data_IF_230454441190
#
_entry.id   IF_230454441190
#
_cell.length_a   1.000
_cell.length_b   1.000
_cell.length_c   1.000
_cell.angle_alpha   90.00
_cell.angle_beta   90.00
_cell.angle_gamma   90.00
#
_symmetry.space_group_name_H-M   'P 1'
#
loop_
_entity.id
_entity.type
_entity.pdbx_description
1 polymer ?
#
# COMPACT_ATOMS: atom_id res chain seq x y z
N UNK A 1 -13.46 -25.38 -1.06
CA UNK A 1 -12.34 -25.45 0.03
C UNK A 1 -12.29 -23.38 -0.04
N UNK A 2 -12.64 -22.79 0.82
CA UNK A 2 -12.83 -21.08 1.01
C UNK A 2 -11.26 -20.84 1.00
N UNK A 3 -10.43 -19.86 -0.37
CA UNK A 3 -9.07 -19.53 -0.14
C UNK A 3 -9.33 -18.63 0.93
N UNK A 4 -8.35 -18.33 2.06
CA UNK A 4 -9.10 -17.81 2.66
C UNK A 4 -7.81 -16.87 2.92
N UNK A 5 -8.27 -16.17 1.48
CA UNK A 5 -6.97 -14.95 1.05
C UNK A 5 -7.92 -13.29 1.72
N UNK A 6 -6.62 -13.09 2.49
CA UNK A 6 -6.78 -11.38 3.25
C UNK A 6 -6.27 -10.36 2.62
N UNK A 7 -7.38 -9.47 2.16
CA UNK A 7 -6.44 -8.28 2.06
C UNK A 7 -6.54 -7.14 3.11
N UNK A 8 -5.24 -6.19 3.62
CA UNK A 8 -5.08 -5.47 5.02
C UNK A 8 -4.97 -3.80 3.64
N UNK A 9 -5.99 -2.85 4.41
CA UNK A 9 -5.60 -1.52 4.40
C UNK A 9 -5.42 -0.88 4.88
N UNK A 10 -4.15 -0.13 5.08
CA UNK A 10 -3.25 0.92 5.51
C UNK A 10 -2.85 2.26 5.80
N UNK A 11 -3.81 3.39 6.00
CA UNK A 11 -3.59 4.03 5.90
C UNK A 11 -2.26 4.60 6.57
N UNK A 12 -1.86 5.69 6.45
CA UNK A 12 -0.23 6.28 7.19
C UNK A 12 -0.23 7.84 6.62
N UNK A 13 0.05 9.12 7.43
CA UNK A 13 1.01 9.88 6.83
C UNK A 13 2.10 10.08 7.53
N UNK A 14 2.53 11.53 8.08
CA UNK A 14 4.42 11.74 8.59
C UNK A 14 4.55 10.76 9.69
N UNK A 15 5.30 10.08 9.73
CA UNK A 15 6.26 9.01 10.27
C UNK A 15 5.53 7.88 10.57
N UNK A 16 4.38 7.73 9.89
CA UNK A 16 3.68 6.27 9.31
C UNK A 16 4.92 4.81 8.99
N UNK A 17 5.85 5.03 8.22
CA UNK A 17 6.37 4.80 7.27
C UNK A 17 6.97 3.33 8.46
N UNK A 18 7.57 4.03 10.22
CA UNK A 18 8.08 3.16 10.59
C UNK A 18 6.82 2.33 11.18
N UNK A 19 6.12 2.73 11.53
CA UNK A 19 4.86 1.73 12.29
C UNK A 19 4.73 0.73 10.87
N UNK A 20 3.91 0.89 9.92
CA UNK A 20 3.65 0.23 8.49
C UNK A 20 5.42 -1.03 8.80
N UNK A 21 6.47 -0.38 8.75
CA UNK A 21 7.44 -1.49 8.61
C UNK A 21 7.21 -2.48 9.48
N UNK A 22 7.38 -1.82 10.79
CA UNK A 22 6.85 -2.80 12.09
C UNK A 22 5.93 -3.71 11.83
N UNK A 23 4.81 -3.24 11.42
CA UNK A 23 3.83 -4.38 10.98
C UNK A 23 4.26 -5.33 10.09
N UNK A 24 4.89 -4.82 9.43
CA UNK A 24 5.18 -5.73 7.71
C UNK A 24 6.28 -6.45 7.90
N UNK A 25 7.80 -6.04 8.39
CA UNK A 25 9.06 -6.75 8.62
C UNK A 25 9.20 -8.28 8.67
N UNK A 26 8.00 -9.02 9.64
CA UNK A 26 8.29 -10.02 10.01
C UNK A 26 7.25 -10.82 9.92
N UNK A 27 6.35 -10.73 8.58
CA UNK A 27 5.50 -11.25 8.14
C UNK A 27 6.31 -12.72 7.04
N UNK A 28 5.64 -13.56 7.08
CA UNK A 28 6.05 -14.33 6.26
C UNK A 28 5.99 -14.59 5.13
N UNK A 29 6.55 -14.81 3.96
CA UNK A 29 6.33 -15.29 2.63
C UNK A 29 5.26 -15.83 1.56
N UNK A 30 4.78 -16.65 2.70
CA UNK A 30 3.89 -18.01 2.54
C UNK A 30 2.07 -17.27 3.18
N UNK A 31 2.94 -16.10 3.55
CA UNK A 31 0.96 -15.70 3.77
C UNK A 31 0.25 -15.32 2.63
N UNK A 32 -1.11 -15.88 2.96
CA UNK A 32 -1.83 -15.32 2.10
C UNK A 32 -3.18 -14.78 1.97
N UNK A 33 -1.98 -13.23 2.02
CA UNK A 33 -2.59 -11.86 2.41
C UNK A 33 -1.92 -10.87 1.03
N UNK A 34 -2.36 -9.91 1.29
CA UNK A 34 -1.82 -8.74 0.28
C UNK A 34 -2.21 -7.65 1.21
N UNK A 35 -1.78 -6.15 1.12
CA UNK A 35 -1.46 -5.26 1.65
C UNK A 35 -1.48 -3.77 0.72
N UNK A 36 -2.67 -3.32 0.86
CA UNK A 36 -2.71 -1.91 0.22
C UNK A 36 -2.58 -0.70 1.06
N UNK A 37 -1.78 -0.30 0.65
CA UNK A 37 -0.72 0.75 1.67
C UNK A 37 -0.92 1.99 1.44
N UNK A 38 -1.68 3.24 1.85
CA UNK A 38 -1.67 4.35 1.40
C UNK A 38 -1.05 5.67 2.24
N UNK A 39 0.01 6.22 2.12
CA UNK A 39 0.74 7.34 2.49
C UNK A 39 0.59 8.52 2.00
N UNK A 40 0.00 9.43 2.99
CA UNK A 40 0.32 10.55 2.82
C UNK A 40 1.47 11.35 3.38
N UNK A 41 1.98 11.70 2.02
CA UNK A 41 3.12 12.55 2.29
C UNK A 41 4.11 13.41 0.58
N UNK A 42 5.00 13.63 0.73
CA UNK A 42 5.78 14.45 -0.61
C UNK A 42 5.97 13.37 -1.31
N UNK A 43 5.75 14.07 -3.01
CA UNK A 43 6.05 13.04 -4.48
C UNK A 43 7.22 11.83 -3.67
N UNK A 44 8.69 12.54 -3.79
CA UNK A 44 10.00 11.90 -3.30
C UNK A 44 9.69 11.14 -2.28
N UNK A 45 9.17 11.23 -1.55
CA UNK A 45 9.32 10.34 0.37
C UNK A 45 8.53 9.30 0.05
N UNK A 46 7.66 8.80 -1.48
CA UNK A 46 7.04 7.76 -1.22
C UNK A 46 7.65 6.65 -2.40
N UNK A 47 8.48 7.45 -3.54
CA UNK A 47 9.60 6.38 -3.84
C UNK A 47 10.47 6.11 -3.26
N UNK A 48 10.85 6.89 -2.48
CA UNK A 48 11.85 6.25 -1.21
C UNK A 48 11.43 5.37 -0.48
N UNK A 49 9.93 5.85 -0.28
CA UNK A 49 9.20 4.57 1.09
C UNK A 49 9.27 3.29 0.28
N UNK A 50 8.99 2.91 -0.98
CA UNK A 50 9.02 1.66 -1.58
C UNK A 50 9.63 0.87 -2.06
N UNK A 51 11.03 1.70 -2.10
CA UNK A 51 12.67 1.05 -1.96
C UNK A 51 13.02 0.59 -0.01
N UNK A 52 12.32 1.35 0.54
CA UNK A 52 12.75 1.21 2.09
C UNK A 52 12.23 0.15 2.20
N UNK A 53 10.88 0.14 2.04
CA UNK A 53 9.94 -1.16 2.61
C UNK A 53 11.14 -2.61 1.66
N UNK A 54 10.97 -2.37 0.59
CA UNK A 54 11.14 -3.28 -0.29
C UNK A 54 12.36 -4.04 0.33
N UNK A 55 13.35 -3.62 0.58
CA UNK A 55 14.95 -3.63 1.49
C UNK A 55 14.43 -4.65 2.96
N UNK A 56 13.64 -4.09 3.72
CA UNK A 56 13.54 -4.29 4.82
C UNK A 56 12.27 -5.39 5.23
N UNK A 57 11.72 -5.60 3.99
CA UNK A 57 10.52 -6.65 4.38
C UNK A 57 10.72 -7.62 3.30
N UNK A 58 10.32 -8.81 3.29
CA UNK A 58 10.08 -10.08 2.91
C UNK A 58 8.93 -10.25 1.57
N UNK A 59 8.42 -9.03 1.84
CA UNK A 59 6.71 -9.26 0.91
C UNK A 59 7.37 -8.15 -0.31
N UNK A 60 6.90 -8.91 -1.11
CA UNK A 60 7.26 -7.90 -2.83
C UNK A 60 6.07 -6.63 -2.70
N UNK A 61 7.04 -5.59 -2.86
CA UNK A 61 6.36 -3.89 -3.20
C UNK A 61 6.52 -3.08 -4.16
N UNK A 62 5.38 -3.45 -4.58
CA UNK A 62 5.02 -2.95 -6.09
C UNK A 62 3.47 -1.57 -6.01
N UNK A 63 4.46 -0.38 -6.23
CA UNK A 63 3.19 0.79 -7.04
C UNK A 63 2.51 -0.31 -7.47
N UNK A 64 1.25 0.77 -6.58
CA UNK A 64 0.07 0.68 -7.73
C UNK A 64 -0.41 0.94 -8.83
N UNK A 65 -1.03 0.22 -10.08
CA UNK A 65 -1.42 0.05 -10.91
C UNK A 65 -2.67 0.29 -11.16
N UNK A 66 -3.20 0.59 -12.39
CA UNK A 66 -4.58 0.21 -12.88
C UNK A 66 -4.75 -1.39 -13.98
N UNK A 67 -6.18 -1.70 -12.86
CA UNK A 67 -6.67 -3.08 -13.43
C UNK A 67 -5.55 -4.45 -13.21
N UNK A 68 -4.96 -4.26 -12.21
CA UNK A 68 -3.55 -5.24 -11.40
C UNK A 68 -5.11 -6.07 -10.65
N UNK A 69 -4.92 -7.48 -10.48
CA UNK A 69 -4.89 -8.79 -9.70
C UNK A 69 -4.43 -8.32 -8.64
N UNK A 70 -5.35 -8.62 -7.42
CA UNK A 70 -4.88 -8.56 -6.14
C UNK A 70 -4.22 -9.83 -5.88
N UNK A 71 -2.92 -10.29 -5.53
CA UNK A 71 -2.18 -11.49 -4.76
C UNK A 71 -1.36 -11.31 -4.02
N UNK A 72 -1.93 -12.48 -3.20
CA UNK A 72 -0.58 -12.59 -1.78
C UNK A 72 0.97 -12.33 -1.97
N UNK A 73 1.03 -11.88 -0.64
CA UNK A 73 2.61 -12.03 -0.72
C UNK A 73 2.89 -10.32 -1.11
N UNK A 74 1.93 -9.48 -1.38
CA UNK A 74 2.57 -8.26 -1.90
C UNK A 74 1.87 -6.95 -0.97
N UNK A 75 3.07 -6.26 -1.35
CA UNK A 75 2.21 -4.52 -0.75
C UNK A 75 2.04 -3.65 -2.25
N UNK A 76 0.68 -3.70 -2.16
CA UNK A 76 0.84 -2.31 -3.25
C UNK A 76 0.47 -1.09 -2.58
N UNK A 77 1.56 0.00 -3.26
CA UNK A 77 1.77 0.78 -2.51
C UNK A 77 1.15 2.10 -3.38
N UNK A 78 0.44 3.39 -2.48
CA UNK A 78 0.15 4.60 -3.20
C UNK A 78 0.84 5.26 -4.23
N UNK A 79 0.68 5.77 -5.54
CA UNK A 79 1.49 7.09 -5.87
C UNK A 79 1.28 8.11 -5.57
N UNK A 80 1.85 8.56 -5.71
CA UNK A 80 1.54 10.33 -5.58
C UNK A 80 0.33 10.88 -6.24
N UNK A 81 0.07 12.09 -5.86
CA UNK A 81 -1.49 12.46 -6.49
C UNK A 81 -2.26 11.45 -7.44
N UNK A 82 -2.14 9.94 -6.53
CA UNK A 82 -3.50 9.30 -6.71
C UNK A 82 -4.03 8.28 -5.78
N UNK A 83 -5.47 7.70 -5.96
CA UNK A 83 -6.31 7.61 -4.95
C UNK A 83 -5.81 6.26 -5.37
N UNK A 84 -5.72 5.07 -4.49
CA UNK A 84 -5.70 3.59 -4.79
C UNK A 84 -7.22 2.97 -4.04
N UNK A 85 -7.78 3.06 -5.37
CA UNK A 85 -9.09 1.89 -4.96
C UNK A 85 -9.49 0.35 -5.00
N UNK A 86 -9.96 -0.27 -4.64
CA UNK A 86 -9.96 -1.92 -4.95
C UNK A 86 -11.22 -2.11 -5.03
N UNK A 87 -10.94 -2.60 -6.52
CA UNK A 87 -12.63 -3.10 -7.21
C UNK A 87 -12.68 -4.83 -6.84
N UNK A 88 -13.57 -5.10 -6.34
CA UNK A 88 -13.62 -6.88 -6.43
C UNK A 88 -12.41 -7.46 -6.03
N UNK A 89 -11.60 -8.08 -6.74
CA UNK A 89 -10.37 -8.71 -6.78
C UNK A 89 -9.07 -7.69 -7.37
N UNK A 90 -9.91 -6.65 -8.13
CA UNK A 90 -8.19 -5.82 -8.33
C UNK A 90 -8.23 -4.26 -7.88
N UNK A 91 -6.47 -3.95 -7.90
CA UNK A 91 -6.63 -2.68 -7.34
C UNK A 91 -6.56 -1.77 -8.94
N UNK A 92 -7.42 -0.52 -8.72
CA UNK A 92 -7.55 0.71 -9.37
C UNK A 92 -6.72 1.90 -9.29
N UNK A 93 -6.09 2.67 -9.67
CA UNK A 93 -5.53 3.74 -9.76
C UNK A 93 -6.46 4.92 -10.51
N UNK A 94 -7.10 6.14 -9.80
CA UNK A 94 -7.69 7.22 -9.96
C UNK A 94 -6.93 8.10 -9.57
N UNK A 95 -7.31 9.78 -10.73
CA UNK A 95 -7.24 10.92 -10.56
C UNK A 95 -8.18 12.00 -10.25
N UNK A 96 -9.43 11.08 -8.96
CA UNK A 96 -9.97 11.59 -8.93
C UNK A 96 -10.12 13.06 -8.10
N UNK A 97 -11.06 14.06 -7.30
CA UNK A 97 -10.61 14.62 -6.70
C UNK A 97 -9.77 14.52 -5.80
N UNK A 98 -9.11 15.55 -4.82
CA UNK A 98 -8.22 15.21 -3.55
C UNK A 98 -9.60 15.14 -3.00
N UNK A 99 -9.48 13.78 -1.94
CA UNK A 99 -10.11 13.68 -1.01
C UNK A 99 -9.28 13.87 0.43
N UNK A 100 -10.07 14.77 1.37
CA UNK A 100 -9.65 14.99 2.58
C UNK A 100 -8.18 16.22 2.77
N UNK A 101 -8.53 17.24 2.89
CA UNK A 101 -7.41 18.11 3.15
C UNK A 101 -7.37 17.97 4.47
N UNK A 102 -6.31 18.00 5.64
CA UNK A 102 -6.80 19.13 7.01
C UNK A 102 -7.01 20.09 6.41
N UNK A 103 -7.76 20.73 6.59
CA UNK A 103 -7.80 22.09 7.68
C UNK A 103 -7.32 22.41 8.39
N UNK A 104 -5.41 22.71 8.55
CA UNK A 104 -5.14 23.55 9.66
C UNK A 104 -5.25 24.75 9.46
N UNK A 105 -5.59 25.17 10.41
CA UNK A 105 -5.61 26.70 10.21
C UNK A 105 -4.06 27.57 10.02
#
# INVERSE_FOLDING_TARGET
>A
MVSNFRLFCIGASAGGHTAVLKALKNLDPDISAAFAVVFYGAIDSLTDLGHFLQKRTKLIVEPAKTEILIEGFKIYLSRPNNHLFIRGSTITRSMGPREIFSCLP
#
